data_IF_873588933105
#
_entry.id   IF_873588933105
#
_cell.length_a   1.000
_cell.length_b   1.000
_cell.length_c   1.000
_cell.angle_alpha   90.00
_cell.angle_beta   90.00
_cell.angle_gamma   90.00
#
_symmetry.space_group_name_H-M   'P 1'
#
loop_
_entity.id
_entity.type
_entity.pdbx_description
1 polymer ?
#
# COMPACT_ATOMS: atom_id res chain seq x y z
N UNK A 1 -15.19 4.38 -10.45
CA UNK A 1 -14.50 5.38 -9.66
C UNK A 1 -13.22 6.48 -9.98
N UNK A 2 -13.23 7.24 -9.83
CA UNK A 2 -12.44 8.23 -10.60
C UNK A 2 -11.75 8.93 -9.16
N UNK A 3 -10.12 9.17 -9.41
CA UNK A 3 -9.40 10.25 -8.50
C UNK A 3 -10.16 11.21 -7.75
N UNK A 4 -10.75 12.00 -9.29
CA UNK A 4 -11.67 12.78 -8.40
C UNK A 4 -12.83 12.61 -7.57
N UNK A 5 -13.71 11.24 -7.67
CA UNK A 5 -14.70 10.75 -7.18
C UNK A 5 -14.21 10.03 -5.70
N UNK A 6 -13.29 9.81 -5.63
CA UNK A 6 -12.81 8.74 -4.20
C UNK A 6 -12.30 10.62 -3.08
N UNK A 7 -11.91 11.07 -3.52
CA UNK A 7 -11.55 12.72 -3.38
C UNK A 7 -10.74 12.48 -1.82
N UNK A 8 -10.43 13.07 -0.70
CA UNK A 8 -9.24 13.33 -0.04
C UNK A 8 -9.30 11.88 1.06
N UNK A 9 -8.03 11.16 1.15
CA UNK A 9 -8.01 9.67 1.58
C UNK A 9 -7.07 9.42 2.46
N UNK A 10 -6.94 9.19 3.32
CA UNK A 10 -5.66 8.65 4.44
C UNK A 10 -4.70 7.54 3.63
N UNK A 11 -4.96 7.05 2.54
CA UNK A 11 -4.89 5.72 1.68
C UNK A 11 -4.73 6.14 0.52
N UNK A 12 -3.21 5.74 -0.31
CA UNK A 12 -2.76 5.93 -1.97
C UNK A 12 -4.00 5.89 -2.28
N UNK A 13 -4.14 6.12 -3.57
CA UNK A 13 -4.81 5.73 -4.94
C UNK A 13 -4.63 4.27 -5.58
N UNK A 14 -3.07 3.75 -5.03
CA UNK A 14 -2.34 2.93 -5.82
C UNK A 14 -1.12 2.50 -5.18
N UNK A 15 -1.23 1.16 -4.96
CA UNK A 15 0.58 0.64 -4.61
C UNK A 15 1.36 0.18 -5.57
N UNK A 16 2.75 0.39 -6.10
CA UNK A 16 2.84 -0.49 -6.74
C UNK A 16 4.07 -1.01 -6.70
N UNK A 17 4.34 -2.24 -7.01
CA UNK A 17 5.46 -3.08 -6.27
C UNK A 17 6.75 -2.63 -6.46
N UNK A 18 7.72 -2.34 -5.55
CA UNK A 18 9.07 -1.84 -5.95
C UNK A 18 10.03 -3.03 -5.86
N UNK A 19 11.10 -3.14 -6.43
CA UNK A 19 12.26 -4.23 -6.91
C UNK A 19 12.34 -4.56 -5.40
N UNK A 20 12.67 -3.55 -4.99
CA UNK A 20 13.51 -3.94 -3.50
C UNK A 20 11.98 -5.06 -2.40
N UNK A 21 11.09 -5.25 -2.94
CA UNK A 21 9.99 -5.82 -1.92
C UNK A 21 9.11 -4.74 -0.82
N UNK A 22 9.75 -3.38 -1.21
CA UNK A 22 8.65 -2.36 -0.55
C UNK A 22 7.33 -1.87 -2.08
N UNK A 23 6.37 -1.14 -1.02
CA UNK A 23 5.44 -0.55 -2.41
C UNK A 23 5.59 0.50 -2.22
N UNK A 24 5.73 1.05 -3.54
CA UNK A 24 5.57 2.81 -3.60
C UNK A 24 4.30 3.02 -3.97
N UNK A 25 3.57 3.68 -3.27
CA UNK A 25 2.28 4.70 -3.17
C UNK A 25 2.24 5.82 -4.36
N UNK A 26 0.85 6.33 -4.97
CA UNK A 26 0.65 7.42 -5.87
C UNK A 26 1.27 8.77 -5.63
N UNK A 27 1.56 8.65 -4.16
CA UNK A 27 1.95 9.96 -3.59
C UNK A 27 3.35 10.37 -3.26
N UNK A 28 4.07 8.94 -4.57
CA UNK A 28 5.72 8.66 -3.63
C UNK A 28 5.98 8.39 -2.52
N UNK A 29 5.07 7.92 -1.34
CA UNK A 29 5.96 7.61 -0.07
C UNK A 29 6.19 5.87 -0.78
N UNK A 30 6.92 5.43 0.74
CA UNK A 30 7.21 4.03 0.98
C UNK A 30 6.50 3.23 1.73
N UNK A 31 5.87 2.09 1.16
CA UNK A 31 5.49 1.08 2.54
C UNK A 31 5.90 -0.25 2.34
N UNK A 32 6.28 -0.53 3.59
CA UNK A 32 7.21 -2.15 3.70
C UNK A 32 5.59 -3.18 3.92
N UNK A 33 5.86 -4.22 3.45
CA UNK A 33 5.03 -5.35 3.79
C UNK A 33 5.38 -6.11 4.97
N UNK A 34 4.69 -5.83 6.46
CA UNK A 34 4.78 -6.35 7.53
C UNK A 34 4.84 -7.90 7.44
N UNK A 35 3.38 -8.37 6.94
CA UNK A 35 3.28 -9.80 6.49
C UNK A 35 2.19 -9.80 5.81
N UNK A 36 2.06 -11.12 5.16
CA UNK A 36 0.94 -11.74 3.46
C UNK A 36 1.10 -13.11 3.75
N UNK A 37 0.13 -13.48 4.49
CA UNK A 37 0.15 -14.88 4.99
C UNK A 37 -1.48 -15.13 4.67
N UNK A 38 -1.91 -16.48 4.42
CA UNK A 38 -3.23 -17.00 4.05
C UNK A 38 -3.91 -17.72 5.56
N UNK A 39 -5.11 -17.59 5.91
CA UNK A 39 -5.22 -17.98 7.09
C UNK A 39 -7.02 -18.61 6.84
N UNK A 40 -7.37 -20.02 7.03
CA UNK A 40 -8.79 -19.83 7.24
C UNK A 40 -8.97 -20.22 5.25
N UNK A 41 -8.48 -19.95 4.71
CA UNK A 41 -8.60 -19.75 3.13
C UNK A 41 -8.84 -17.92 2.63
N UNK A 42 -8.62 -16.90 3.77
CA UNK A 42 -8.62 -15.83 3.77
C UNK A 42 -7.01 -15.32 3.34
N UNK A 43 -7.00 -14.25 2.55
CA UNK A 43 -5.58 -13.96 2.34
C UNK A 43 -5.40 -12.50 2.74
N UNK A 44 -3.97 -12.51 3.84
CA UNK A 44 -4.42 -10.89 4.83
C UNK A 44 -2.59 -10.75 4.34
N UNK A 45 -2.82 -8.77 4.17
CA UNK A 45 -1.79 -8.04 4.20
C UNK A 45 -1.43 -7.15 4.91
N UNK A 46 -0.53 -6.57 5.75
CA UNK A 46 -0.52 -5.62 6.13
C UNK A 46 0.83 -4.98 5.49
N UNK A 47 0.46 -3.39 5.43
CA UNK A 47 0.94 -2.46 4.99
C UNK A 47 1.15 -1.57 6.06
N UNK A 48 2.84 -0.95 6.50
CA UNK A 48 3.14 0.30 7.17
C UNK A 48 3.94 1.52 6.22
N UNK A 49 3.76 2.40 6.62
CA UNK A 49 3.90 4.00 5.84
C UNK A 49 5.47 3.83 6.42
N UNK A 50 6.53 4.02 5.42
CA UNK A 50 8.12 4.67 6.43
C UNK A 50 7.73 5.23 6.14
N UNK A 51 8.48 6.64 6.94
CA UNK A 51 8.92 7.94 6.98
C UNK A 51 9.01 8.20 5.67
N UNK A 52 8.92 9.78 5.24
CA UNK A 52 9.85 9.97 4.13
C UNK A 52 11.22 10.37 4.35
N UNK A 53 11.98 10.35 3.64
CA UNK A 53 13.65 10.69 3.78
C UNK A 53 14.12 11.93 3.86
#
# INVERSE_FOLDING_TARGET
MTPTQIGRSPLPLMWQLYPDGRYRSSDSSFWRIVYHVKIEGVKNMLLEQLPAD
#
